data_IF_262269746351
#
_entry.id   IF_262269746351
#
_cell.length_a   1.000
_cell.length_b   1.000
_cell.length_c   1.000
_cell.angle_alpha   90.00
_cell.angle_beta   90.00
_cell.angle_gamma   90.00
#
_symmetry.space_group_name_H-M   'P 1'
#
loop_
_entity.id
_entity.type
_entity.pdbx_description
1 polymer ?
#
# COMPACT_ATOMS: atom_id res chain seq x y z
N UNK A 1 6.02 4.82 -28.30
CA UNK A 1 6.54 5.27 -27.96
C UNK A 1 7.41 4.42 -27.02
N UNK A 2 8.29 4.42 -26.40
CA UNK A 2 8.96 3.25 -25.85
C UNK A 2 9.03 3.93 -23.84
N UNK A 3 8.58 3.45 -23.20
CA UNK A 3 8.64 3.72 -22.07
C UNK A 3 8.72 2.20 -21.02
N UNK A 4 9.43 2.63 -19.83
CA UNK A 4 9.55 1.22 -19.23
C UNK A 4 7.96 1.53 -18.28
N UNK A 5 8.04 -0.21 -17.73
CA UNK A 5 6.91 0.50 -16.93
C UNK A 5 7.21 1.02 -15.85
N UNK A 6 8.28 1.11 -14.98
CA UNK A 6 8.65 2.07 -14.19
C UNK A 6 8.64 3.74 -14.07
N UNK A 7 8.36 4.02 -15.25
CA UNK A 7 8.84 5.28 -15.67
C UNK A 7 7.20 6.10 -15.87
N UNK A 8 6.20 4.65 -15.90
CA UNK A 8 4.26 5.27 -16.09
C UNK A 8 3.72 4.77 -15.12
N UNK A 9 4.56 4.29 -13.62
CA UNK A 9 3.07 3.65 -12.69
C UNK A 9 3.09 5.30 -12.09
N UNK A 10 2.24 5.92 -12.37
CA UNK A 10 1.79 7.21 -12.08
C UNK A 10 1.04 6.94 -10.74
N UNK A 11 0.57 8.17 -9.63
CA UNK A 11 0.83 7.36 -8.15
C UNK A 11 -1.00 7.17 -7.72
N UNK A 12 -2.03 7.04 -9.27
CA UNK A 12 -3.60 6.92 -9.05
C UNK A 12 -3.25 5.01 -9.15
N UNK A 13 -2.42 4.36 -10.64
CA UNK A 13 -2.07 3.39 -10.65
C UNK A 13 -1.52 2.45 -9.20
N UNK A 14 -0.40 3.26 -8.39
CA UNK A 14 0.13 2.96 -7.58
C UNK A 14 -1.24 2.47 -6.22
N UNK A 15 -1.36 3.64 -6.50
CA UNK A 15 -2.74 3.17 -5.07
C UNK A 15 -3.88 2.48 -5.45
N UNK A 16 -4.35 2.26 -6.77
CA UNK A 16 -5.10 0.81 -7.15
C UNK A 16 -4.94 -0.27 -7.09
N UNK A 17 -3.04 -0.17 -7.39
CA UNK A 17 -2.96 -1.87 -7.26
C UNK A 17 -2.66 -2.09 -5.83
N UNK A 18 -2.07 -1.41 -4.75
CA UNK A 18 -2.05 -1.49 -3.32
C UNK A 18 -3.38 -1.83 -2.77
N UNK A 19 -3.81 -1.00 -3.43
CA UNK A 19 -5.29 -1.25 -2.36
C UNK A 19 -5.86 -2.53 -3.05
N UNK A 20 -5.34 -3.20 -4.35
CA UNK A 20 -6.34 -4.20 -4.53
C UNK A 20 -5.59 -5.90 -3.63
N UNK A 21 -4.43 -5.18 -4.04
CA UNK A 21 -3.55 -6.56 -3.00
C UNK A 21 -4.00 -6.51 -1.64
N UNK A 22 -3.75 -5.26 -0.89
CA UNK A 22 -4.43 -5.52 0.45
C UNK A 22 -5.53 -6.38 0.61
N UNK A 23 -6.72 -5.72 -0.43
CA UNK A 23 -8.01 -6.43 -0.59
C UNK A 23 -7.72 -7.90 -0.81
N UNK A 24 -7.13 -8.07 -1.10
CA UNK A 24 -6.89 -9.83 -1.46
C UNK A 24 -6.11 -10.79 -0.78
N UNK A 25 -5.71 -9.90 0.44
CA UNK A 25 -4.47 -10.91 1.46
C UNK A 25 -5.90 -11.04 2.43
N UNK A 26 -5.73 -12.83 2.70
CA UNK A 26 -7.15 -12.45 3.99
C UNK A 26 -6.76 -12.20 4.92
N UNK A 27 -5.47 -11.92 5.62
CA UNK A 27 -5.25 -11.39 6.61
C UNK A 27 -5.50 -9.71 6.76
N UNK A 28 -5.41 -8.98 5.46
CA UNK A 28 -5.56 -7.82 5.60
C UNK A 28 -7.31 -7.34 4.95
N UNK A 29 -7.31 -8.15 4.70
CA UNK A 29 -9.24 -7.59 3.55
C UNK A 29 -10.04 -6.96 4.87
N UNK A 30 -9.78 -7.49 6.28
CA UNK A 30 -11.17 -7.17 7.06
C UNK A 30 -10.32 -5.74 7.54
N UNK A 31 -9.27 -5.28 6.94
CA UNK A 31 -8.91 -4.18 8.29
C UNK A 31 -9.49 -3.04 7.67
N UNK A 32 -9.21 -1.66 7.59
CA UNK A 32 -9.71 -0.33 7.55
C UNK A 32 -8.03 0.49 7.29
N UNK A 33 -8.23 0.24 6.07
CA UNK A 33 -6.90 0.97 5.63
C UNK A 33 -7.28 1.63 4.50
N UNK A 34 -6.52 3.15 4.42
CA UNK A 34 -6.94 4.30 3.69
C UNK A 34 -5.42 3.88 2.85
N UNK A 35 -5.12 4.31 1.84
CA UNK A 35 -4.10 4.35 0.76
C UNK A 35 -3.77 5.56 -0.03
N UNK A 36 -2.72 6.31 0.36
CA UNK A 36 -2.14 7.68 -0.52
C UNK A 36 -1.41 7.05 -1.09
N UNK A 37 -0.85 8.00 -1.85
CA UNK A 37 0.23 7.62 -3.10
C UNK A 37 0.30 9.35 -3.30
N UNK A 38 1.83 9.73 -3.45
CA UNK A 38 2.03 10.94 -3.55
C UNK A 38 3.68 10.99 -3.93
N UNK A 39 3.90 11.16 -5.28
CA UNK A 39 5.42 10.84 -5.90
C UNK A 39 5.82 9.50 -5.67
N UNK A 40 5.48 8.35 -5.53
CA UNK A 40 5.81 7.19 -5.26
C UNK A 40 5.62 7.24 -3.62
N UNK A 41 5.60 7.59 -2.86
CA UNK A 41 5.20 7.38 -1.33
C UNK A 41 4.07 7.08 -1.22
N UNK A 42 4.04 5.76 -0.76
CA UNK A 42 2.68 5.14 -0.05
C UNK A 42 1.93 5.86 1.08
N UNK A 43 1.52 6.14 1.33
CA UNK A 43 0.93 6.37 3.03
C UNK A 43 -0.23 5.33 3.57
N UNK A 44 0.05 4.56 4.21
CA UNK A 44 -1.17 3.99 4.75
C UNK A 44 -1.53 4.35 5.99
N UNK A 45 -3.04 4.50 6.32
CA UNK A 45 -3.93 4.99 7.30
C UNK A 45 -4.41 4.33 7.75
N UNK A 46 -4.99 4.09 9.08
CA UNK A 46 -6.27 3.58 9.26
C UNK A 46 -5.99 2.57 10.27
N UNK A 47 -6.84 1.44 10.41
CA UNK A 47 -6.93 0.77 11.92
C UNK A 47 -6.98 -1.05 11.61
N UNK A 48 -5.70 -1.12 12.28
CA UNK A 48 -5.11 -2.42 11.86
C UNK A 48 -5.20 -3.78 13.21
N UNK A 49 -5.61 -4.82 12.90
CA UNK A 49 -6.02 -5.88 14.31
C UNK A 49 -4.85 -6.15 14.78
N UNK A 50 -3.58 -6.31 14.03
CA UNK A 50 -2.36 -6.36 14.85
C UNK A 50 -1.70 -6.02 13.69
N UNK A 51 -0.23 -6.20 14.57
CA UNK A 51 1.46 -5.53 14.26
C UNK A 51 1.69 -6.41 13.33
N UNK A 52 1.20 -8.03 13.28
CA UNK A 52 1.88 -8.43 12.47
C UNK A 52 1.18 -8.48 11.02
N UNK A 53 -0.12 -7.76 10.97
CA UNK A 53 -1.28 -7.58 9.54
C UNK A 53 -0.28 -6.10 9.52
N UNK A 54 0.14 -5.10 9.58
CA UNK A 54 0.61 -3.88 9.26
C UNK A 54 2.12 -3.72 9.30
N UNK A 55 2.91 -4.71 9.21
CA UNK A 55 3.95 -5.52 8.85
C UNK A 55 3.95 -5.72 7.48
N UNK A 56 2.69 -6.74 7.10
CA UNK A 56 2.40 -7.42 5.62
C UNK A 56 2.31 -6.34 4.60
N UNK A 57 1.08 -5.41 5.40
CA UNK A 57 0.75 -4.30 4.49
C UNK A 57 1.50 -3.45 4.09
N UNK A 58 2.65 -3.60 5.07
CA UNK A 58 3.79 -1.90 4.53
C UNK A 58 4.78 -3.11 3.43
N UNK A 59 4.95 -4.73 3.75
CA UNK A 59 5.92 -5.27 2.30
C UNK A 59 4.83 -5.37 1.37
N UNK A 60 3.71 -5.62 1.46
CA UNK A 60 2.81 -5.69 -0.10
C UNK A 60 3.25 -4.29 -0.22
N UNK A 61 2.83 -3.42 -0.19
CA UNK A 61 2.81 -1.69 -0.56
C UNK A 61 4.44 -2.22 -1.38
N UNK A 62 5.66 -2.15 -0.35
CA UNK A 62 7.18 -2.36 -0.90
C UNK A 62 6.98 -2.63 -1.91
N UNK A 63 6.57 -4.04 -2.44
CA UNK A 63 6.67 -4.55 -3.83
C UNK A 63 6.17 -4.13 -5.05
N UNK A 64 5.21 -3.25 -4.88
CA UNK A 64 4.83 -2.90 -6.12
C UNK A 64 5.32 -1.60 -6.82
N UNK A 65 5.35 -2.05 -8.18
CA UNK A 65 6.14 -1.21 -9.16
C UNK A 65 5.95 0.51 -9.16
N UNK A 66 7.15 1.28 -8.57
CA UNK A 66 7.13 2.46 -8.52
C UNK A 66 6.96 3.14 -7.57
N UNK A 67 6.62 2.21 -6.31
CA UNK A 67 6.92 2.98 -4.86
C UNK A 67 8.44 2.86 -4.98
N UNK A 68 8.33 4.46 -4.31
CA UNK A 68 9.55 4.85 -3.84
C UNK A 68 9.99 4.32 -1.62
N UNK A 69 8.47 4.51 -1.25
CA UNK A 69 8.70 4.41 -0.12
C UNK A 69 7.43 4.19 0.72
N UNK A 70 7.58 3.41 1.71
CA UNK A 70 6.15 3.38 2.28
C UNK A 70 6.16 4.26 3.99
N UNK A 71 5.37 4.97 4.02
CA UNK A 71 4.78 5.80 5.24
C UNK A 71 4.10 4.86 6.32
N UNK A 72 4.05 4.46 7.24
CA UNK A 72 3.38 3.68 8.19
C UNK A 72 2.41 4.98 9.32
N UNK A 73 1.17 5.05 8.83
CA UNK A 73 0.04 5.61 10.32
C UNK A 73 -0.21 4.81 10.38
N UNK A 74 -0.89 3.16 10.60
CA UNK A 74 -1.87 2.50 10.69
C UNK A 74 -1.53 2.42 12.23
N UNK A 75 -3.00 2.54 12.83
CA UNK A 75 -2.78 2.20 14.25
C UNK A 75 -3.23 0.80 14.38
N UNK A 76 -3.09 0.14 15.91
CA UNK A 76 -3.92 -0.68 16.64
C UNK A 76 -4.72 -0.81 17.07
N UNK A 77 -6.12 -1.22 17.06
CA UNK A 77 -7.15 -1.63 17.74
C UNK A 77 -7.07 -2.60 18.53
N UNK A 78 -7.29 -1.92 19.47
CA UNK A 78 -6.67 -3.37 21.22
C UNK A 78 -8.34 -3.52 21.78
#
# INVERSE_FOLDING_TARGET
EKRTPGEFVDDTLISTTVKRLLISDPEIKGMRIKVRVRQGVVTLSGISTSSYAVDKAIGIAETVNGVKGVQNKLTIAE
#
